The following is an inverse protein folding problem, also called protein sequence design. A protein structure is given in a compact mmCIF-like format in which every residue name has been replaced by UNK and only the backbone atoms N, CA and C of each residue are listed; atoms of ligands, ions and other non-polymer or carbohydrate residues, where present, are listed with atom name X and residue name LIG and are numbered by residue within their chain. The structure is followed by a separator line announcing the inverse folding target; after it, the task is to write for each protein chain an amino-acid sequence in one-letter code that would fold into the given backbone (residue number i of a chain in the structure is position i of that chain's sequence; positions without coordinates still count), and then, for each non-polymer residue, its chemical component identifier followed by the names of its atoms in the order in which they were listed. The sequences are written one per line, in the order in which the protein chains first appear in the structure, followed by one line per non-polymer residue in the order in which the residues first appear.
data_IF_155930073481
#
_entry.id   IF_155930073481
#
_cell.length_a   1.000
_cell.length_b   1.000
_cell.length_c   1.000
_cell.angle_alpha   90.00
_cell.angle_beta   90.00
_cell.angle_gamma   90.00
#
_symmetry.space_group_name_H-M   'P 1'
#
loop_
_entity.id
_entity.type
_entity.pdbx_description
1 polymer ?
#
# COMPACT_ATOMS: atom_id res chain seq x y z
N UNK A 1 2.60 15.87 17.58
CA UNK A 1 2.72 15.83 16.44
C UNK A 1 3.05 15.02 15.06
N UNK A 2 4.33 14.81 15.66
CA UNK A 2 4.84 14.15 14.10
C UNK A 2 5.02 12.21 14.63
N UNK A 3 4.64 12.18 16.13
CA UNK A 3 4.67 10.42 16.09
C UNK A 3 3.43 9.64 15.24
N UNK A 4 2.46 11.02 15.03
CA UNK A 4 1.09 10.07 14.27
C UNK A 4 1.35 10.55 13.24
N UNK A 5 2.05 11.16 12.42
CA UNK A 5 2.34 11.28 10.97
C UNK A 5 3.57 10.05 10.91
N UNK A 6 4.09 9.09 11.96
CA UNK A 6 5.07 8.14 11.53
C UNK A 6 3.93 7.12 11.43
N UNK A 7 3.19 7.10 12.16
CA UNK A 7 2.54 5.57 12.73
C UNK A 7 1.15 5.62 11.19
N UNK A 8 0.85 6.70 11.14
CA UNK A 8 0.16 6.70 9.50
C UNK A 8 0.30 6.24 8.67
N UNK A 9 2.16 6.49 7.87
CA UNK A 9 3.01 6.15 6.91
C UNK A 9 3.19 4.67 7.55
N UNK A 10 3.23 3.86 8.26
CA UNK A 10 3.62 2.93 8.73
C UNK A 10 2.69 1.93 8.36
N UNK A 11 1.62 2.36 9.30
CA UNK A 11 -0.32 1.53 8.93
C UNK A 11 -0.63 1.90 7.37
N UNK A 12 -0.04 2.56 6.54
CA UNK A 12 -0.17 2.68 5.14
C UNK A 12 0.81 2.17 4.21
N UNK A 13 2.09 1.78 4.38
CA UNK A 13 2.72 0.81 4.11
C UNK A 13 2.52 -0.62 4.05
N UNK A 14 1.97 -0.99 5.34
CA UNK A 14 1.92 -2.22 5.68
C UNK A 14 0.32 -3.12 4.66
N UNK A 15 -0.58 -1.93 4.67
CA UNK A 15 -1.66 -1.89 4.02
C UNK A 15 -1.65 -2.02 2.66
N UNK A 16 -0.25 -1.23 1.99
CA UNK A 16 0.09 -1.58 0.78
C UNK A 16 0.53 -2.98 0.18
N UNK A 17 1.42 -3.22 1.32
CA UNK A 17 2.33 -4.50 0.90
C UNK A 17 1.36 -5.80 1.05
N UNK A 18 0.22 -5.49 1.86
CA UNK A 18 -0.85 -6.39 1.95
C UNK A 18 -2.02 -6.61 0.82
N UNK A 19 -2.60 -5.41 -0.06
CA UNK A 19 -2.84 -5.60 -1.37
C UNK A 19 -2.25 -5.87 -2.63
N UNK A 20 -0.74 -5.45 -2.46
CA UNK A 20 0.37 -6.04 -3.45
C UNK A 20 0.31 -7.59 -3.61
N UNK A 21 0.65 -7.85 -2.26
CA UNK A 21 0.78 -9.92 -1.53
C UNK A 21 -0.77 -10.49 -2.71
N UNK A 22 -1.29 -10.25 -1.38
CA UNK A 22 -2.77 -10.64 -2.15
C UNK A 22 -3.09 -10.38 -3.80
N UNK A 23 -2.73 -9.53 -4.56
CA UNK A 23 -3.07 -9.36 -5.97
C UNK A 23 -2.01 -10.30 -6.59
N UNK A 24 -0.53 -9.98 -5.86
CA UNK A 24 0.05 -10.86 -7.04
C UNK A 24 0.26 -12.56 -6.20
N UNK A 25 -0.15 -12.45 -5.80
CA UNK A 25 -0.32 -14.33 -5.19
C UNK A 25 0.75 -14.72 -4.56
N UNK A 26 1.66 -13.92 -3.86
CA UNK A 26 3.06 -14.27 -4.00
C UNK A 26 3.42 -12.85 -2.37
N UNK A 27 4.39 -13.50 -1.96
CA UNK A 27 5.30 -12.45 -0.93
C UNK A 27 5.76 -11.41 -2.12
N UNK A 28 6.27 -10.20 -1.62
CA UNK A 28 6.92 -9.15 -2.40
C UNK A 28 8.32 -9.27 -1.93
N UNK A 29 9.39 -9.29 -2.99
CA UNK A 29 10.84 -9.76 -2.68
C UNK A 29 11.56 -8.28 -2.09
N UNK A 30 12.67 -8.32 -1.34
CA UNK A 30 13.10 -7.08 -1.02
C UNK A 30 13.04 -6.10 -1.83
N UNK A 31 13.49 -5.97 -2.97
CA UNK A 31 13.23 -4.76 -3.54
C UNK A 31 12.37 -4.03 -3.83
N UNK A 32 11.45 -5.00 -3.95
CA UNK A 32 9.96 -4.39 -4.26
C UNK A 32 8.95 -4.08 -3.10
N UNK A 33 9.63 -4.32 -1.56
CA UNK A 33 9.28 -3.98 -0.35
C UNK A 33 10.16 -2.45 -0.42
N UNK A 34 11.29 -2.31 -0.59
CA UNK A 34 12.17 -0.54 -0.95
C UNK A 34 11.71 0.30 -1.59
N UNK A 35 11.17 -0.53 -3.62
CA UNK A 35 10.22 0.89 -4.15
C UNK A 35 8.89 1.38 -3.48
N UNK A 36 8.42 0.33 -2.91
CA UNK A 36 6.77 1.50 -2.19
C UNK A 36 7.24 1.83 -1.13
N UNK A 37 7.80 1.37 -0.21
CA UNK A 37 8.76 2.27 0.60
C UNK A 37 9.02 3.70 0.39
N UNK A 38 9.76 3.68 -0.71
CA UNK A 38 10.60 5.12 -1.21
C UNK A 38 8.95 5.89 -1.83
N UNK A 39 8.22 5.55 -2.59
CA UNK A 39 6.95 5.57 -3.16
C UNK A 39 6.11 6.39 -2.20
N UNK A 40 5.90 5.84 -1.05
CA UNK A 40 5.11 5.82 -0.02
C UNK A 40 5.65 7.30 0.90
N UNK A 41 6.88 7.08 0.61
CA UNK A 41 7.45 7.97 1.90
C UNK A 41 7.30 9.70 1.26
N UNK A 42 6.87 9.85 -0.23
CA UNK A 42 6.95 10.72 -1.03
C UNK A 42 5.72 11.04 -0.48
N UNK A 43 4.99 10.69 -0.13
CA UNK A 43 2.94 11.20 -0.15
C UNK A 43 2.86 12.33 1.26
N UNK A 44 1.96 12.70 1.01
CA UNK A 44 1.25 13.29 1.93
C UNK A 44 -0.25 12.17 2.79
N UNK A 45 -0.36 12.49 3.44
CA UNK A 45 -1.38 11.83 4.28
C UNK A 45 -2.39 11.27 3.44
N UNK A 46 -3.61 12.34 2.51
CA UNK A 46 -4.37 12.46 1.43
C UNK A 46 -3.74 11.67 -0.13
N UNK A 47 -2.55 11.82 -0.33
CA UNK A 47 -2.12 10.85 -1.27
C UNK A 47 -2.02 9.58 -0.74
N UNK A 48 -1.58 9.16 0.04
CA UNK A 48 -2.01 7.86 0.63
C UNK A 48 -2.93 6.91 0.94
N UNK A 49 -4.23 7.86 1.40
CA UNK A 49 -5.81 7.62 1.03
C UNK A 49 -5.95 7.56 -0.14
N UNK A 50 -6.03 8.32 -1.00
CA UNK A 50 -6.00 8.06 -2.14
C UNK A 50 -5.65 6.73 -2.80
N UNK A 51 -4.44 6.56 -3.22
CA UNK A 51 -3.62 5.52 -3.68
C UNK A 51 -4.36 4.34 -3.09
N UNK A 52 -4.05 4.12 -1.63
CA UNK A 52 -5.20 2.91 -0.66
C UNK A 52 -6.45 2.81 -1.15
N UNK A 53 -7.40 3.20 -1.84
CA UNK A 53 -8.66 3.55 -2.19
C UNK A 53 -8.68 2.29 -3.65
N UNK A 54 -7.47 3.37 -4.25
CA UNK A 54 -7.19 3.13 -6.14
C UNK A 54 -6.86 1.78 -5.91
N UNK A 55 -5.94 0.86 -5.11
CA UNK A 55 -5.64 -0.32 -5.11
C UNK A 55 -6.43 -1.01 -4.83
N UNK A 56 -7.06 -1.24 -3.35
CA UNK A 56 -8.12 -1.60 -3.22
C UNK A 56 -9.18 -1.67 -4.51
N UNK A 57 -9.71 -1.22 -4.76
CA UNK A 57 -10.55 -1.24 -6.00
C UNK A 57 -10.19 -1.98 -7.56
N UNK A 58 -8.49 -1.84 -7.72
CA UNK A 58 -8.37 -2.90 -8.80
C UNK A 58 -8.01 -4.41 -8.30
N UNK A 59 -7.80 -4.25 -7.08
CA UNK A 59 -7.84 -6.11 -6.62
C UNK A 59 -9.27 -6.28 -6.18
N UNK A 60 -9.96 -5.81 -5.71
CA UNK A 60 -11.25 -6.21 -5.71
C UNK A 60 -11.69 -6.67 -6.98
N UNK A 61 -11.60 -5.92 -8.09
CA UNK A 61 -11.96 -6.14 -9.62
C UNK A 61 -11.71 -7.78 -9.73
N UNK A 62 -10.10 -7.77 -9.55
CA UNK A 62 -9.10 -8.92 -9.75
C UNK A 62 -10.06 -10.40 -8.85
N UNK A 63 -10.62 -9.58 -7.42
CA UNK A 63 -10.87 -10.80 -6.85
C UNK A 63 -12.76 -11.21 -7.18
N UNK A 64 -13.39 -10.70 -7.97
CA UNK A 64 -14.56 -10.97 -8.89
C UNK A 64 -14.41 -12.11 -9.43
N UNK A 65 -14.30 -13.41 -8.96
CA UNK A 65 -14.80 -14.75 -9.66
C UNK A 65 -15.98 -14.96 -9.61
N UNK A 66 -16.94 -15.42 -10.66
CA UNK A 66 -18.32 -15.66 -11.13
C UNK A 66 -18.49 -17.10 -9.91
#
# INVERSE_FOLDING_TARGET
MAEFKTQDRENTMREIYSILEGGLQREMHQKEYKLVSEWVSGFNQEDRATILNMLKELTNKHIRID
#
